data_IF_606352383296
#
_entry.id   IF_606352383296
#
_cell.length_a   1.000
_cell.length_b   1.000
_cell.length_c   1.000
_cell.angle_alpha   90.00
_cell.angle_beta   90.00
_cell.angle_gamma   90.00
#
_symmetry.space_group_name_H-M   'P 1'
#
loop_
_entity.id
_entity.type
_entity.pdbx_description
1 polymer ?
#
# COMPACT_ATOMS: atom_id res chain seq x y z
N UNK A 1 22.59 -66.18 -21.05
CA UNK A 1 21.54 -65.54 -22.59
C UNK A 1 22.51 -64.00 -22.42
N UNK A 2 23.12 -63.19 -23.63
CA UNK A 2 24.28 -62.40 -23.52
C UNK A 2 23.29 -61.28 -23.53
N UNK A 3 23.77 -59.77 -23.33
CA UNK A 3 23.12 -58.36 -23.14
C UNK A 3 24.06 -58.24 -24.68
N UNK A 4 22.46 -58.04 -25.42
CA UNK A 4 22.30 -57.64 -26.78
C UNK A 4 22.80 -55.77 -27.07
N UNK A 5 23.17 -55.36 -28.44
CA UNK A 5 23.24 -54.13 -28.46
C UNK A 5 22.07 -53.61 -28.50
N UNK A 6 21.96 -52.40 -27.94
CA UNK A 6 20.64 -51.57 -28.49
C UNK A 6 20.82 -50.12 -29.02
N UNK A 7 19.97 -49.59 -30.17
CA UNK A 7 19.98 -48.64 -30.70
C UNK A 7 19.31 -47.36 -29.56
N UNK A 8 20.66 -46.04 -29.52
CA UNK A 8 20.17 -45.27 -28.53
C UNK A 8 18.84 -44.41 -29.81
N UNK A 9 17.96 -45.06 -29.53
CA UNK A 9 16.15 -44.05 -29.81
C UNK A 9 15.02 -44.35 -29.01
N UNK A 10 14.23 -43.83 -28.84
CA UNK A 10 12.94 -43.72 -27.90
C UNK A 10 12.44 -45.48 -27.81
N UNK A 11 12.42 -46.51 -27.20
CA UNK A 11 11.91 -47.86 -27.64
C UNK A 11 10.33 -47.81 -27.84
N UNK A 12 9.93 -48.13 -28.87
CA UNK A 12 8.34 -48.31 -29.29
C UNK A 12 7.44 -49.21 -28.20
N UNK A 13 7.89 -50.19 -28.24
CA UNK A 13 7.18 -51.62 -27.01
C UNK A 13 7.31 -50.83 -25.97
N UNK A 14 5.80 -50.64 -25.28
CA UNK A 14 5.29 -50.18 -23.75
C UNK A 14 6.18 -51.00 -23.04
N UNK A 15 5.93 -52.15 -23.10
CA UNK A 15 6.40 -53.19 -21.87
C UNK A 15 8.57 -53.14 -21.92
N UNK A 16 8.39 -53.68 -22.96
CA UNK A 16 10.39 -53.51 -23.23
C UNK A 16 10.96 -52.12 -22.55
N UNK A 17 9.78 -50.87 -23.03
CA UNK A 17 9.90 -49.47 -22.80
C UNK A 17 10.35 -49.86 -20.83
N UNK A 18 9.21 -50.03 -20.18
CA UNK A 18 8.85 -50.52 -18.75
C UNK A 18 10.28 -50.96 -17.75
N UNK A 19 10.04 -52.33 -18.86
CA UNK A 19 11.62 -53.02 -17.95
C UNK A 19 12.78 -52.30 -18.37
N UNK A 20 13.26 -51.71 -19.29
CA UNK A 20 14.26 -50.99 -19.62
C UNK A 20 14.28 -49.84 -18.91
N UNK A 21 13.29 -49.34 -18.19
CA UNK A 21 13.73 -47.56 -17.90
C UNK A 21 13.93 -48.15 -16.25
N UNK A 22 12.92 -49.33 -15.77
CA UNK A 22 13.25 -49.87 -14.62
C UNK A 22 14.33 -50.35 -14.28
N UNK A 23 15.56 -51.04 -15.21
CA UNK A 23 16.51 -51.23 -15.46
C UNK A 23 17.40 -50.55 -14.96
N UNK A 24 17.55 -48.97 -16.28
CA UNK A 24 18.49 -48.39 -16.18
C UNK A 24 18.69 -47.54 -15.36
N UNK A 25 17.36 -46.67 -14.73
CA UNK A 25 16.96 -46.00 -13.83
C UNK A 25 17.89 -46.67 -12.39
N UNK A 26 17.94 -47.72 -12.33
CA UNK A 26 18.28 -48.72 -10.61
C UNK A 26 20.09 -48.42 -11.17
N UNK A 27 20.37 -48.94 -12.41
CA UNK A 27 21.37 -49.30 -13.09
C UNK A 27 22.36 -47.18 -12.53
N UNK A 28 21.22 -46.58 -12.91
CA UNK A 28 21.81 -45.03 -13.08
C UNK A 28 22.35 -44.19 -11.45
N UNK A 29 20.78 -44.85 -10.62
CA UNK A 29 20.95 -44.88 -9.34
C UNK A 29 22.23 -45.11 -8.64
N UNK A 30 22.65 -46.46 -8.67
CA UNK A 30 24.50 -47.13 -8.55
C UNK A 30 25.25 -46.15 -8.90
N UNK A 31 25.44 -45.92 -10.60
CA UNK A 31 26.15 -45.52 -10.19
C UNK A 31 26.23 -43.71 -9.99
N UNK A 32 25.49 -43.14 -9.55
CA UNK A 32 25.06 -41.98 -8.82
C UNK A 32 25.70 -42.03 -7.12
N UNK A 33 25.43 -42.53 -6.57
CA UNK A 33 25.83 -44.02 -5.49
C UNK A 33 27.11 -43.82 -5.35
N UNK A 34 27.88 -44.62 -6.39
CA UNK A 34 29.25 -44.89 -6.47
C UNK A 34 30.32 -43.75 -6.65
N UNK A 35 29.73 -42.54 -7.53
CA UNK A 35 30.45 -41.17 -7.62
C UNK A 35 30.42 -40.69 -6.11
N UNK A 36 29.39 -40.89 -5.40
CA UNK A 36 29.15 -39.87 -4.35
C UNK A 36 30.12 -40.73 -2.98
N UNK A 37 30.43 -41.98 -2.82
CA UNK A 37 30.98 -42.49 -2.15
C UNK A 37 32.25 -42.17 -2.71
N UNK A 38 32.81 -42.74 -3.89
CA UNK A 38 34.40 -42.30 -4.00
C UNK A 38 34.88 -41.41 -3.90
N UNK A 39 34.02 -40.03 -4.85
CA UNK A 39 34.69 -38.83 -4.85
C UNK A 39 34.37 -38.24 -3.50
N UNK A 40 33.46 -38.49 -2.99
CA UNK A 40 32.88 -37.30 -1.87
C UNK A 40 32.21 -36.43 -2.26
N UNK A 41 31.33 -37.00 -3.18
CA UNK A 41 30.60 -36.08 -4.10
C UNK A 41 29.13 -35.90 -3.36
N UNK A 42 28.47 -34.75 -3.71
CA UNK A 42 27.27 -34.33 -3.20
C UNK A 42 26.20 -34.69 -4.81
N UNK A 43 25.67 -35.94 -4.96
CA UNK A 43 24.91 -35.94 -6.08
C UNK A 43 23.22 -36.22 -5.88
N UNK A 44 22.60 -35.37 -6.77
CA UNK A 44 21.15 -35.45 -6.93
C UNK A 44 20.95 -35.87 -8.04
N UNK A 45 19.87 -37.24 -7.92
CA UNK A 45 19.51 -37.37 -9.42
C UNK A 45 17.48 -37.69 -9.54
N UNK A 46 17.23 -36.91 -10.31
CA UNK A 46 15.67 -36.35 -9.99
C UNK A 46 15.02 -36.99 -12.00
N UNK A 47 14.51 -38.41 -12.02
CA UNK A 47 13.58 -39.03 -13.14
C UNK A 47 12.35 -38.92 -13.02
N UNK A 48 11.69 -38.13 -13.96
CA UNK A 48 10.20 -38.17 -14.19
C UNK A 48 10.03 -39.42 -15.35
N UNK A 49 8.73 -39.82 -15.32
CA UNK A 49 8.26 -41.35 -16.33
C UNK A 49 7.36 -40.10 -17.03
N UNK A 50 7.11 -40.97 -17.97
CA UNK A 50 5.71 -40.18 -18.91
C UNK A 50 4.85 -40.28 -18.47
N UNK A 51 4.25 -40.83 -17.34
CA UNK A 51 2.75 -40.92 -16.43
C UNK A 51 3.02 -39.85 -15.32
N UNK A 52 4.31 -39.40 -15.07
CA UNK A 52 4.33 -37.70 -14.11
C UNK A 52 4.97 -38.70 -12.97
N UNK A 53 5.22 -39.76 -12.30
CA UNK A 53 5.72 -40.17 -11.60
C UNK A 53 7.24 -39.89 -11.22
N UNK A 54 7.65 -39.51 -10.22
CA UNK A 54 8.74 -38.73 -9.75
C UNK A 54 9.73 -40.30 -8.94
N UNK A 55 11.04 -40.36 -9.73
CA UNK A 55 11.69 -41.39 -8.91
C UNK A 55 13.08 -40.42 -8.74
N UNK A 56 13.57 -40.17 -7.47
CA UNK A 56 14.47 -39.83 -6.69
C UNK A 56 15.55 -40.15 -6.16
N UNK A 57 16.96 -39.97 -6.35
CA UNK A 57 17.89 -40.19 -5.24
C UNK A 57 18.78 -38.74 -4.78
N UNK A 58 18.92 -38.78 -3.46
CA UNK A 58 19.88 -37.90 -2.54
C UNK A 58 21.18 -38.53 -1.92
N UNK A 59 22.61 -37.90 -2.08
CA UNK A 59 23.66 -38.84 -1.28
C UNK A 59 23.56 -38.10 0.14
N UNK A 60 22.56 -37.15 0.52
CA UNK A 60 22.61 -36.25 1.63
C UNK A 60 21.31 -36.75 1.78
N UNK A 61 21.12 -36.71 3.14
CA UNK A 61 19.45 -37.29 3.99
C UNK A 61 18.81 -37.06 3.92
N UNK A 62 18.28 -35.27 3.15
CA UNK A 62 17.63 -34.69 2.25
C UNK A 62 17.96 -34.48 1.18
N UNK A 63 16.86 -34.59 -0.05
CA UNK A 63 16.53 -34.18 -1.36
C UNK A 63 16.81 -32.16 -1.05
N UNK A 64 16.06 -31.64 -0.45
CA UNK A 64 15.90 -30.12 -0.24
C UNK A 64 17.34 -29.47 -0.16
N UNK A 65 18.29 -30.14 0.65
CA UNK A 65 19.19 -29.60 1.30
C UNK A 65 20.17 -29.49 -0.35
N UNK A 66 20.48 -30.46 -1.25
CA UNK A 66 21.06 -30.96 -2.72
C UNK A 66 20.46 -29.20 -3.31
N UNK A 67 19.16 -29.58 -3.22
CA UNK A 67 18.93 -28.40 -4.41
C UNK A 67 18.90 -27.10 -4.24
N UNK A 68 19.19 -26.73 -2.61
CA UNK A 68 19.08 -25.53 -2.09
C UNK A 68 20.53 -24.92 -2.49
N UNK A 69 21.57 -26.08 -2.06
CA UNK A 69 22.78 -25.56 -2.71
C UNK A 69 23.07 -25.14 -3.94
N UNK A 70 21.78 -26.19 -4.93
CA UNK A 70 21.97 -26.27 -6.25
C UNK A 70 21.83 -24.74 -6.86
N UNK A 71 20.72 -24.12 -6.00
CA UNK A 71 20.03 -22.63 -6.45
C UNK A 71 21.12 -21.80 -6.64
N UNK A 72 21.44 -22.00 -4.90
CA UNK A 72 22.86 -21.28 -4.13
C UNK A 72 23.83 -20.92 -5.34
N UNK A 73 24.70 -22.02 -6.20
CA UNK A 73 25.54 -22.52 -7.10
C UNK A 73 25.20 -21.78 -8.38
N UNK A 74 23.97 -22.40 -9.06
CA UNK A 74 23.63 -22.33 -10.06
C UNK A 74 23.64 -20.66 -10.48
N UNK A 75 23.14 -19.69 -9.36
CA UNK A 75 22.89 -18.35 -9.33
C UNK A 75 24.40 -17.86 -9.23
N UNK A 76 25.62 -18.69 -8.92
CA UNK A 76 26.77 -17.81 -9.02
C UNK A 76 27.52 -18.39 -9.91
N UNK A 77 27.25 -19.59 -11.29
CA UNK A 77 27.66 -19.71 -12.45
C UNK A 77 27.27 -19.17 -13.16
N UNK A 78 25.95 -18.25 -13.38
CA UNK A 78 25.53 -17.06 -14.26
C UNK A 78 26.28 -15.56 -13.85
N UNK A 79 27.37 -15.91 -13.11
CA UNK A 79 28.11 -14.61 -12.63
C UNK A 79 29.39 -14.42 -13.05
N UNK A 80 29.47 -15.66 -13.68
CA UNK A 80 31.09 -15.45 -14.64
C UNK A 80 30.81 -14.88 -16.21
N UNK A 81 29.30 -14.56 -16.73
CA UNK A 81 29.08 -13.90 -17.74
C UNK A 81 28.69 -13.06 -17.58
N UNK A 82 27.96 -12.15 -16.29
CA UNK A 82 27.65 -11.00 -16.41
C UNK A 82 28.05 -10.08 -15.05
N UNK A 83 29.25 -9.39 -15.29
CA UNK A 83 29.76 -8.16 -14.49
C UNK A 83 28.69 -7.34 -13.69
N UNK A 84 28.42 -7.61 -12.80
CA UNK A 84 27.22 -6.76 -12.15
C UNK A 84 27.11 -7.70 -10.62
N UNK A 85 28.04 -7.29 -9.49
CA UNK A 85 27.81 -7.12 -8.13
C UNK A 85 26.95 -6.37 -7.45
N UNK A 86 25.67 -5.91 -7.87
CA UNK A 86 24.41 -5.01 -7.77
C UNK A 86 23.94 -6.57 -7.85
N UNK A 87 22.84 -7.18 -8.20
CA UNK A 87 22.13 -8.15 -8.06
C UNK A 87 22.29 -9.40 -7.37
N UNK A 88 23.06 -9.93 -6.91
CA UNK A 88 23.31 -11.04 -6.05
C UNK A 88 22.78 -10.47 -4.77
N UNK A 89 22.52 -9.20 -3.78
CA UNK A 89 22.46 -8.07 -2.86
C UNK A 89 20.59 -8.58 -3.40
N UNK A 90 20.44 -7.66 -4.54
CA UNK A 90 18.76 -7.58 -4.27
C UNK A 90 18.20 -9.14 -4.02
N UNK A 91 19.01 -10.11 -5.20
CA UNK A 91 17.59 -11.23 -4.92
C UNK A 91 17.83 -12.34 -3.81
N UNK A 92 19.46 -12.04 -2.65
CA UNK A 92 19.20 -12.15 -1.88
C UNK A 92 18.21 -11.58 -0.37
N UNK A 93 18.09 -10.36 -1.18
CA UNK A 93 17.60 -9.85 -0.24
C UNK A 93 15.90 -9.77 -0.47
N UNK A 94 15.56 -10.03 -2.34
CA UNK A 94 14.08 -10.09 -2.36
C UNK A 94 13.60 -11.51 -1.86
N UNK A 95 14.78 -12.93 -1.49
CA UNK A 95 13.95 -14.06 -1.01
C UNK A 95 13.68 -13.82 0.37
N UNK A 96 14.58 -12.79 1.27
CA UNK A 96 14.29 -12.46 2.75
C UNK A 96 13.34 -11.80 2.59
N UNK A 97 12.73 -11.21 1.76
CA UNK A 97 11.53 -10.25 1.77
C UNK A 97 10.58 -10.78 1.74
N UNK A 98 10.19 -11.71 0.80
CA UNK A 98 9.14 -13.11 0.67
C UNK A 98 9.25 -13.76 1.69
N UNK A 99 10.09 -14.20 2.31
CA UNK A 99 10.32 -15.23 3.18
C UNK A 99 9.03 -14.05 4.91
N UNK A 100 9.78 -12.78 4.84
CA UNK A 100 8.88 -12.06 5.77
C UNK A 100 8.21 -11.61 5.72
N UNK A 101 6.95 -11.61 4.01
CA UNK A 101 5.91 -11.02 3.41
C UNK A 101 5.13 -12.01 4.13
N UNK A 102 5.45 -13.29 3.96
CA UNK A 102 4.98 -14.87 4.39
C UNK A 102 4.47 -15.02 5.77
N UNK A 103 5.50 -14.60 6.52
CA UNK A 103 5.43 -14.32 7.82
C UNK A 103 4.08 -13.31 8.27
N UNK A 104 4.03 -12.57 7.61
CA UNK A 104 3.43 -11.03 8.22
C UNK A 104 1.98 -11.59 7.47
N UNK A 105 2.12 -12.09 6.23
CA UNK A 105 0.65 -12.19 5.73
C UNK A 105 -0.15 -13.34 6.61
N UNK A 106 0.57 -14.22 7.20
CA UNK A 106 0.52 -15.53 8.62
C UNK A 106 -0.46 -14.86 9.42
N UNK A 107 0.66 -13.60 9.86
CA UNK A 107 0.15 -12.93 11.19
C UNK A 107 -1.12 -12.04 11.27
N UNK A 108 -1.53 -11.62 9.70
CA UNK A 108 -2.53 -10.95 9.64
C UNK A 108 -3.90 -11.94 9.68
N UNK A 109 -3.68 -13.10 8.98
CA UNK A 109 -4.42 -14.01 8.85
C UNK A 109 -4.84 -14.22 10.49
N UNK A 110 -3.71 -15.11 11.70
CA UNK A 110 -4.27 -15.08 12.50
C UNK A 110 -5.07 -13.88 13.48
N UNK A 111 -4.27 -12.42 13.22
CA UNK A 111 -4.94 -11.66 14.26
C UNK A 111 -6.30 -11.28 13.57
N UNK A 112 -6.94 -11.81 12.50
CA UNK A 112 -8.17 -11.68 11.98
C UNK A 112 -8.81 -12.99 12.33
N UNK A 113 -8.39 -14.11 12.95
CA UNK A 113 -8.81 -15.12 13.51
C UNK A 113 -9.07 -16.20 12.51
N UNK A 114 -8.21 -16.22 11.52
CA UNK A 114 -7.95 -17.57 10.64
C UNK A 114 -6.74 -18.27 10.68
N UNK A 115 -6.75 -19.65 10.54
CA UNK A 115 -5.67 -20.56 10.23
C UNK A 115 -5.28 -20.10 11.54
N UNK A 116 -6.17 -20.78 12.72
CA UNK A 116 -5.35 -20.77 14.22
C UNK A 116 -5.31 -22.33 14.93
N UNK A 117 -5.50 -23.36 13.46
CA UNK A 117 -5.45 -24.74 14.38
C UNK A 117 -3.80 -25.58 14.34
N UNK A 118 -2.84 -24.52 13.73
CA UNK A 118 -1.46 -24.55 14.03
C UNK A 118 -0.69 -23.97 15.15
N UNK A 119 -1.81 -22.65 15.78
CA UNK A 119 -0.82 -22.29 16.59
C UNK A 119 -1.06 -23.36 18.42
N UNK A 120 0.42 -23.33 18.62
CA UNK A 120 -0.06 -23.82 20.45
C UNK A 120 -0.89 -22.93 21.70
N UNK A 121 -1.41 -23.69 22.45
CA UNK A 121 -2.42 -22.87 23.60
C UNK A 121 -1.57 -22.04 23.71
N UNK A 122 -0.07 -21.39 24.02
CA UNK A 122 0.79 -20.24 24.65
C UNK A 122 0.63 -19.39 23.52
N UNK A 123 0.64 -19.78 22.44
CA UNK A 123 0.96 -18.70 21.26
C UNK A 123 -0.45 -17.96 20.83
N UNK A 124 -1.84 -18.73 20.80
CA UNK A 124 -2.96 -18.43 21.21
C UNK A 124 -3.46 -17.52 22.33
N UNK A 125 -2.72 -17.66 23.55
CA UNK A 125 -2.78 -17.30 24.60
C UNK A 125 -2.02 -15.42 24.34
N UNK A 126 -1.15 -15.44 23.99
CA UNK A 126 -0.02 -14.32 23.89
C UNK A 126 -0.69 -13.81 22.79
N UNK A 127 -1.64 -14.18 21.81
CA UNK A 127 -2.44 -13.25 20.54
C UNK A 127 -3.47 -12.97 21.05
N UNK A 128 -4.20 -13.30 21.67
CA UNK A 128 -5.37 -12.73 22.46
C UNK A 128 -5.02 -11.62 23.26
N UNK A 129 -3.99 -11.73 24.19
CA UNK A 129 -3.43 -10.65 24.84
C UNK A 129 -3.08 -9.53 24.45
N UNK A 130 -2.25 -9.78 22.96
CA UNK A 130 -2.08 -8.28 21.77
C UNK A 130 -3.36 -7.70 21.36
N UNK A 131 -4.32 -8.62 20.82
CA UNK A 131 -5.68 -8.22 20.46
C UNK A 131 -5.95 -7.37 21.34
N UNK A 132 -6.75 -8.31 22.21
CA UNK A 132 -6.71 -6.71 23.57
C UNK A 132 -6.27 -5.78 24.18
N UNK A 133 -4.79 -5.82 24.48
CA UNK A 133 -4.10 -4.65 24.65
C UNK A 133 -3.95 -3.33 23.45
N UNK A 134 -4.12 -3.80 21.97
CA UNK A 134 -3.77 -3.47 21.05
C UNK A 134 -5.91 -2.18 20.88
N UNK A 135 -6.45 -2.68 21.14
CA UNK A 135 -8.08 -2.34 21.14
C UNK A 135 -7.85 -1.31 22.10
N UNK A 136 -7.85 -1.77 23.64
CA UNK A 136 -7.52 -1.02 24.59
C UNK A 136 -6.67 0.35 24.54
N UNK A 137 -5.53 0.55 23.05
CA UNK A 137 -4.68 1.30 22.88
C UNK A 137 -6.01 2.23 21.88
N UNK A 138 -6.65 1.44 21.15
CA UNK A 138 -6.96 2.13 20.15
C UNK A 138 -8.29 2.83 20.71
N UNK A 139 -9.35 2.33 21.38
CA UNK A 139 -10.65 2.99 22.08
C UNK A 139 -9.97 4.38 22.77
N UNK A 140 -8.91 4.07 23.37
CA UNK A 140 -8.32 5.21 24.39
C UNK A 140 -7.98 6.52 23.57
N UNK A 141 -7.08 6.14 22.07
CA UNK A 141 -6.53 7.23 21.24
C UNK A 141 -8.42 7.79 20.78
N UNK A 142 -9.04 6.96 20.39
CA UNK A 142 -10.09 7.38 19.62
C UNK A 142 -11.35 8.61 20.26
N UNK A 143 -11.00 7.74 21.95
CA UNK A 143 -11.92 8.69 22.54
C UNK A 143 -10.96 10.23 22.66
N UNK A 144 -9.64 10.10 22.84
CA UNK A 144 -9.07 11.31 23.16
C UNK A 144 -8.89 12.33 22.27
N UNK A 145 -8.52 11.95 20.75
CA UNK A 145 -8.80 12.83 19.80
C UNK A 145 -10.41 13.07 19.21
N UNK A 146 -11.46 12.52 19.95
CA UNK A 146 -12.76 12.80 19.69
C UNK A 146 -13.54 14.16 20.80
N UNK A 147 -12.64 13.75 22.33
CA UNK A 147 -12.65 14.85 23.00
C UNK A 147 -12.11 16.33 22.94
N UNK A 148 -10.78 15.85 22.16
CA UNK A 148 -10.06 16.86 21.90
C UNK A 148 -11.27 17.96 20.34
N UNK A 149 -11.68 17.37 19.84
CA UNK A 149 -12.31 17.70 18.70
C UNK A 149 -13.93 18.72 19.44
N UNK A 150 -14.63 17.86 20.36
CA UNK A 150 -15.32 18.35 21.22
C UNK A 150 -14.77 19.72 21.70
N UNK A 151 -14.03 20.18 22.66
CA UNK A 151 -13.47 21.01 22.93
C UNK A 151 -12.94 22.12 22.47
N UNK A 152 -12.57 21.87 21.12
CA UNK A 152 -12.15 23.01 19.63
C UNK A 152 -13.66 23.65 20.01
N UNK A 153 -14.44 22.53 19.08
CA UNK A 153 -15.71 23.13 18.80
C UNK A 153 -16.51 24.00 19.51
N UNK A 154 -16.43 23.30 21.01
CA UNK A 154 -16.87 24.41 22.16
C UNK A 154 -16.41 25.88 22.15
N UNK A 155 -15.03 25.94 21.96
CA UNK A 155 -14.61 26.85 22.29
C UNK A 155 -15.01 27.79 21.40
N UNK A 156 -14.61 27.41 19.96
CA UNK A 156 -15.55 28.21 18.39
C UNK A 156 -16.72 28.96 18.81
N UNK A 157 -17.58 27.80 19.32
CA UNK A 157 -18.85 28.29 19.56
C UNK A 157 -19.23 29.10 20.37
N UNK A 158 -18.19 29.67 21.51
CA UNK A 158 -18.52 30.53 22.66
C UNK A 158 -17.75 31.63 22.14
N UNK A 159 -17.11 31.28 21.51
CA UNK A 159 -16.38 32.79 20.43
C UNK A 159 -17.34 33.32 19.45
N UNK A 160 -18.37 32.34 19.02
CA UNK A 160 -19.18 33.10 18.11
C UNK A 160 -20.30 33.34 18.36
N UNK A 161 -20.52 32.74 19.95
CA UNK A 161 -21.74 33.60 20.58
C UNK A 161 -21.47 35.32 21.26
N UNK A 162 -20.14 35.30 21.47
CA UNK A 162 -19.81 36.52 22.13
C UNK A 162 -19.53 37.67 20.94
N UNK A 163 -19.12 37.01 19.71
CA UNK A 163 -19.50 37.78 18.62
C UNK A 163 -20.85 38.43 18.10
N UNK A 164 -21.78 37.59 18.40
CA UNK A 164 -22.78 37.65 17.76
C UNK A 164 -23.53 38.81 19.09
N UNK A 165 -23.31 38.45 20.34
CA UNK A 165 -23.45 39.20 21.10
C UNK A 165 -23.31 40.69 21.13
N UNK A 166 -21.74 40.91 20.67
CA UNK A 166 -21.20 42.71 20.15
C UNK A 166 -21.78 42.78 18.99
N UNK A 167 -22.14 42.28 18.19
CA UNK A 167 -22.99 42.64 16.90
C UNK A 167 -23.96 42.89 17.36
N UNK A 168 -24.69 42.44 17.67
CA UNK A 168 -26.17 42.86 18.56
C UNK A 168 -26.49 44.29 19.18
N UNK A 169 -25.49 44.28 20.05
CA UNK A 169 -25.13 45.28 21.08
C UNK A 169 -25.17 46.53 20.12
N UNK A 170 -24.20 46.59 19.07
CA UNK A 170 -23.61 47.61 17.96
C UNK A 170 -24.82 48.24 17.25
N UNK A 171 -25.84 47.11 17.01
CA UNK A 171 -27.46 47.17 16.20
C UNK A 171 -28.34 47.66 17.13
N UNK A 172 -28.05 47.32 18.15
CA UNK A 172 -29.16 48.24 18.65
C UNK A 172 -28.61 49.90 19.51
N UNK A 173 -27.32 49.93 19.57
CA UNK A 173 -27.18 51.42 19.49
C UNK A 173 -27.40 52.39 18.49
N UNK A 174 -26.89 51.53 17.32
CA UNK A 174 -27.03 52.52 15.73
C UNK A 174 -28.55 52.35 15.56
N UNK A 175 -29.52 51.81 15.80
CA UNK A 175 -31.05 51.70 16.38
C UNK A 175 -31.60 52.73 16.57
N UNK A 176 -30.72 53.40 17.76
CA UNK A 176 -31.07 54.32 18.86
C UNK A 176 -30.59 55.18 18.50
N UNK A 177 -29.21 55.80 18.23
CA UNK A 177 -28.87 56.87 17.22
C UNK A 177 -29.37 57.13 15.58
N UNK A 178 -30.00 56.71 15.29
CA UNK A 178 -31.12 56.60 14.08
C UNK A 178 -32.37 57.65 14.54
N UNK A 179 -32.94 56.59 15.71
CA UNK A 179 -34.19 57.33 16.02
C UNK A 179 -34.12 58.77 16.68
N UNK A 180 -32.60 58.63 17.33
CA UNK A 180 -32.49 60.30 17.80
C UNK A 180 -32.42 61.46 16.79
N UNK A 181 -31.79 60.94 15.65
CA UNK A 181 -31.62 61.47 14.69
C UNK A 181 -33.21 61.72 13.83
N UNK A 182 -34.05 61.26 14.04
CA UNK A 182 -35.30 61.61 13.05
C UNK A 182 -36.22 62.27 14.35
N UNK A 183 -35.78 62.66 15.31
CA UNK A 183 -36.47 63.70 16.48
C UNK A 183 -36.27 65.34 16.40
N UNK A 184 -35.58 65.44 15.63
CA UNK A 184 -35.16 67.08 15.04
C UNK A 184 -36.32 67.44 14.15
N UNK A 185 -36.73 68.77 14.51
CA UNK A 185 -37.87 69.38 13.49
C UNK A 185 -36.94 69.82 12.43
N UNK A 186 -38.04 70.22 11.32
CA UNK A 186 -37.11 70.80 10.01
C UNK A 186 -37.52 72.27 10.40
N UNK A 187 -36.52 72.98 10.55
CA UNK A 187 -36.36 74.12 10.82
C UNK A 187 -36.08 74.96 9.05
N UNK A 188 -37.29 75.86 8.62
CA UNK A 188 -37.05 76.20 7.60
C UNK A 188 -36.27 77.83 7.39
N UNK A 189 -35.61 77.58 6.57
CA UNK A 189 -34.48 79.18 6.25
C UNK A 189 -34.29 79.02 5.38
N UNK A 190 -34.99 79.38 4.13
CA UNK A 190 -34.72 80.03 3.05
C UNK A 190 -34.11 81.07 2.97
N UNK A 191 -32.73 80.86 2.39
CA UNK A 191 -32.05 82.54 1.92
C UNK A 191 -31.32 82.34 0.54
N UNK A 192 -31.30 82.96 -0.23
CA UNK A 192 -30.70 83.12 -1.43
C UNK A 192 -29.36 83.51 -1.94
N UNK A 193 -28.83 83.49 -3.29
CA UNK A 193 -27.89 83.69 -4.07
C UNK A 193 -26.34 83.25 -3.63
N UNK A 194 -25.00 82.86 -5.12
CA UNK A 194 -25.34 82.83 -6.24
C UNK A 194 -24.24 82.57 -6.46
N UNK A 195 -24.76 82.18 -8.58
CA UNK A 195 -23.87 81.28 -9.28
C UNK A 195 -22.54 82.93 -9.44
N UNK A 196 -21.66 82.00 -9.91
CA UNK A 196 -21.34 82.35 -11.38
C UNK A 196 -20.49 80.80 -11.93
N UNK A 197 -20.85 80.47 -13.02
CA UNK A 197 -20.50 80.18 -14.61
C UNK A 197 -18.72 79.97 -14.47
N UNK A 198 -18.73 78.98 -14.85
CA UNK A 198 -18.53 78.80 -16.76
C UNK A 198 -17.20 79.86 -17.61
N UNK A 199 -15.93 79.01 -17.96
CA UNK A 199 -16.28 78.33 -19.64
C UNK A 199 -14.41 77.62 -18.85
N UNK A 200 -14.02 77.55 -20.06
CA UNK A 200 -13.67 75.83 -20.54
C UNK A 200 -12.35 75.68 -21.36
N UNK A 201 -12.23 73.78 -21.56
CA UNK A 201 -10.96 74.18 -22.92
C UNK A 201 -11.00 72.26 -22.86
N UNK A 202 -11.35 71.29 -23.49
CA UNK A 202 -11.09 70.79 -24.63
C UNK A 202 -9.69 69.98 -24.67
N UNK A 203 -9.54 68.70 -25.19
CA UNK A 203 -9.15 67.74 -25.66
C UNK A 203 -8.94 66.56 -25.36
N UNK A 204 -8.87 65.08 -25.82
CA UNK A 204 -9.72 64.40 -27.13
C UNK A 204 -9.08 63.12 -26.86
N UNK A 205 -9.92 62.26 -27.40
CA UNK A 205 -9.61 60.95 -27.81
C UNK A 205 -8.67 59.78 -26.82
N UNK A 206 -8.92 58.68 -27.15
CA UNK A 206 -9.82 57.76 -27.73
C UNK A 206 -9.22 56.19 -26.95
N UNK A 207 -10.41 55.36 -27.45
CA UNK A 207 -10.93 54.21 -27.31
C UNK A 207 -9.85 53.19 -26.77
N UNK A 208 -10.91 52.41 -25.89
CA UNK A 208 -11.14 50.89 -25.67
C UNK A 208 -10.61 50.06 -24.78
N UNK A 209 -12.12 48.70 -24.45
CA UNK A 209 -11.67 47.16 -24.33
C UNK A 209 -11.37 47.29 -22.54
N UNK A 210 -12.84 46.22 -22.44
CA UNK A 210 -12.43 45.14 -21.57
C UNK A 210 -12.95 45.32 -19.55
N UNK A 211 -14.45 44.59 -19.90
CA UNK A 211 -15.03 44.56 -18.58
C UNK A 211 -14.40 43.09 -18.11
N UNK A 212 -14.87 43.04 -16.71
CA UNK A 212 -15.14 41.69 -15.86
C UNK A 212 -15.68 42.46 -14.33
N UNK A 213 -16.44 41.68 -14.39
CA UNK A 213 -16.98 41.01 -12.99
C UNK A 213 -16.81 40.04 -12.28
N UNK A 214 -15.99 40.08 -10.98
CA UNK A 214 -15.88 38.45 -10.81
C UNK A 214 -17.13 37.86 -9.53
N UNK A 215 -17.33 37.14 -10.10
CA UNK A 215 -18.87 36.61 -9.04
C UNK A 215 -18.07 35.23 -8.72
N UNK A 216 -18.15 35.35 -7.81
CA UNK A 216 -18.39 34.06 -6.71
C UNK A 216 -18.68 32.61 -7.15
N UNK A 217 -18.21 31.55 -6.79
CA UNK A 217 -18.10 29.80 -7.50
C UNK A 217 -17.13 29.55 -6.22
N UNK A 218 -18.15 28.78 -5.78
CA UNK A 218 -17.76 27.97 -4.45
C UNK A 218 -17.21 26.57 -5.48
N UNK A 219 -15.81 26.19 -5.81
CA UNK A 219 -15.45 24.81 -5.67
C UNK A 219 -15.33 24.01 -5.08
N UNK A 220 -15.77 22.94 -4.81
CA UNK A 220 -15.65 21.87 -3.55
C UNK A 220 -14.14 21.24 -4.08
N UNK A 221 -13.00 20.97 -2.90
CA UNK A 221 -11.91 21.03 -3.16
C UNK A 221 -11.67 19.28 -3.80
N UNK A 222 -11.23 19.01 -4.80
CA UNK A 222 -10.96 17.71 -5.61
C UNK A 222 -10.61 16.01 -4.66
N UNK A 223 -10.34 16.20 -3.44
CA UNK A 223 -10.14 14.85 -2.75
C UNK A 223 -11.95 14.62 -2.07
N UNK A 224 -12.91 15.52 -1.89
CA UNK A 224 -14.16 15.09 -1.90
C UNK A 224 -15.04 14.29 -2.48
N UNK A 225 -14.46 13.75 -3.89
CA UNK A 225 -15.12 13.05 -4.85
C UNK A 225 -14.62 11.81 -5.20
N UNK A 226 -14.28 10.63 -3.27
CA UNK A 226 -13.71 9.22 -3.38
C UNK A 226 -14.70 8.69 -2.37
N UNK A 227 -16.52 8.56 -2.49
CA UNK A 227 -16.73 7.81 -1.92
C UNK A 227 -18.14 7.30 -2.52
N UNK A 228 -18.96 6.69 -3.18
CA UNK A 228 -19.89 6.17 -4.02
C UNK A 228 -19.68 5.09 -4.81
N UNK A 229 -19.37 4.28 -5.03
CA UNK A 229 -19.09 3.05 -5.92
C UNK A 229 -19.30 2.04 -5.09
N UNK A 230 -20.44 1.51 -4.72
CA UNK A 230 -20.22 -0.21 -4.57
C UNK A 230 -21.72 -0.54 -4.27
#
# INVERSE_FOLDING_TARGET
>A
MGRGRVQLKQIENKISRQVTFSKRRTGLRKKAHEISVLCDAQVALIVLNAKGKLFDYSSESSMENVLERYERHAHIGQLVEDGDESQGNWSLQCFKLTGKVEVLEKNLRNFVGQDLDPLSLRELQSLEHQLDTAIKRIRTRKNQVMNESISDLQKKAKQLQEQNGTLTKKIKDKGKAVAERSQCPPQLQLHHRLVPSLTPAQNSGEVDEGGAIPSTTTLIPPWMLHQFAR
#
